data_IF_128957775709
#
_entry.id   IF_128957775709
#
_cell.length_a   1.000
_cell.length_b   1.000
_cell.length_c   1.000
_cell.angle_alpha   90.00
_cell.angle_beta   90.00
_cell.angle_gamma   90.00
#
_symmetry.space_group_name_H-M   'P 1'
#
loop_
_entity.id
_entity.type
_entity.pdbx_description
1 polymer ?
#
# COMPACT_ATOMS: atom_id res chain seq x y z
N UNK A 1 70.71 -17.23 -55.53
CA UNK A 1 70.09 -17.19 -54.19
C UNK A 1 68.68 -16.69 -53.68
N UNK A 2 67.41 -17.52 -53.98
CA UNK A 2 66.27 -16.49 -54.52
C UNK A 2 65.92 -17.37 -53.12
N UNK A 3 64.99 -15.76 -52.65
CA UNK A 3 63.97 -15.72 -51.55
C UNK A 3 62.95 -15.46 -52.00
N UNK A 4 61.98 -16.68 -51.78
CA UNK A 4 60.56 -16.71 -52.05
C UNK A 4 60.05 -15.87 -51.24
N UNK A 5 58.69 -15.39 -51.05
CA UNK A 5 57.67 -14.36 -50.21
C UNK A 5 56.64 -14.72 -50.68
N UNK A 6 56.08 -15.84 -49.89
CA UNK A 6 54.18 -16.23 -49.93
C UNK A 6 53.86 -15.16 -48.96
N UNK A 7 52.94 -14.39 -49.56
CA UNK A 7 51.84 -13.48 -48.92
C UNK A 7 50.98 -14.57 -48.43
N UNK A 8 50.62 -14.66 -46.99
CA UNK A 8 49.48 -15.19 -46.28
C UNK A 8 48.62 -13.85 -46.60
N UNK A 9 47.38 -14.02 -47.38
CA UNK A 9 45.87 -13.57 -47.35
C UNK A 9 45.31 -13.92 -46.23
N UNK A 10 45.14 -13.23 -44.53
CA UNK A 10 44.16 -13.27 -43.66
C UNK A 10 42.68 -12.73 -43.72
N UNK A 11 41.92 -13.67 -44.11
CA UNK A 11 40.68 -13.37 -44.67
C UNK A 11 40.10 -12.76 -42.86
N UNK A 12 39.71 -11.64 -42.89
CA UNK A 12 38.90 -11.50 -41.75
C UNK A 12 37.29 -12.13 -41.94
N UNK A 13 36.72 -12.83 -41.56
CA UNK A 13 35.32 -13.05 -41.64
C UNK A 13 34.48 -12.50 -40.15
N UNK A 14 33.78 -11.49 -40.83
CA UNK A 14 32.61 -10.43 -40.40
C UNK A 14 31.88 -11.21 -39.80
N UNK A 15 31.53 -11.70 -38.54
CA UNK A 15 30.10 -12.23 -38.15
C UNK A 15 29.55 -11.44 -37.80
N UNK A 16 27.84 -11.17 -38.20
CA UNK A 16 27.06 -10.40 -38.23
C UNK A 16 26.44 -10.97 -36.08
N UNK A 17 26.94 -9.97 -35.45
CA UNK A 17 26.30 -9.72 -34.11
C UNK A 17 24.73 -9.49 -34.66
N UNK A 18 24.03 -10.79 -34.43
CA UNK A 18 22.46 -11.17 -33.92
C UNK A 18 22.41 -10.25 -32.63
N UNK A 19 21.66 -9.31 -32.49
CA UNK A 19 21.37 -8.44 -31.07
C UNK A 19 20.15 -9.20 -30.58
N UNK A 20 20.46 -10.36 -30.02
CA UNK A 20 19.35 -11.13 -29.28
C UNK A 20 18.74 -10.28 -28.31
N UNK A 21 17.21 -9.87 -28.70
CA UNK A 21 16.58 -9.22 -28.03
C UNK A 21 16.10 -9.84 -26.22
N UNK A 22 16.30 -9.41 -25.44
CA UNK A 22 16.34 -10.03 -23.79
C UNK A 22 14.68 -9.98 -24.24
N UNK A 23 13.85 -10.83 -23.59
CA UNK A 23 12.54 -10.67 -23.37
C UNK A 23 12.35 -10.40 -21.66
N UNK A 24 11.66 -9.11 -21.79
CA UNK A 24 11.78 -8.30 -20.53
C UNK A 24 11.34 -9.26 -19.69
N UNK A 25 11.88 -9.10 -18.26
CA UNK A 25 11.92 -10.02 -17.08
C UNK A 25 10.45 -9.75 -16.65
N UNK A 26 9.47 -10.65 -16.88
CA UNK A 26 8.45 -10.55 -15.96
C UNK A 26 8.28 -10.26 -14.52
N UNK A 27 8.04 -9.78 -14.32
CA UNK A 27 7.54 -9.64 -12.49
C UNK A 27 7.26 -10.51 -12.38
N UNK A 28 7.51 -11.92 -11.15
CA UNK A 28 7.15 -13.03 -10.71
C UNK A 28 5.94 -12.59 -10.06
N UNK A 29 5.24 -13.53 -9.60
CA UNK A 29 3.79 -13.06 -9.15
C UNK A 29 4.05 -12.88 -7.70
N UNK A 30 3.85 -11.35 -7.35
CA UNK A 30 4.39 -11.56 -5.67
C UNK A 30 3.21 -12.31 -5.32
N UNK A 31 4.21 -13.41 -4.15
CA UNK A 31 3.37 -14.55 -3.43
C UNK A 31 2.09 -14.30 -2.47
N UNK A 32 1.93 -12.94 -1.69
CA UNK A 32 1.30 -12.42 -0.52
C UNK A 32 -0.10 -12.88 -0.98
N UNK A 33 -0.80 -12.49 0.42
CA UNK A 33 -2.39 -12.47 0.34
C UNK A 33 -2.80 -10.93 -0.18
N UNK A 34 -3.51 -10.96 -0.86
CA UNK A 34 -3.85 -9.34 -1.72
C UNK A 34 -4.76 -8.72 -0.68
N UNK A 35 -4.34 -7.32 -0.39
CA UNK A 35 -4.55 -6.85 0.63
C UNK A 35 -5.26 -5.32 -0.05
N UNK A 36 -6.77 -4.79 0.75
CA UNK A 36 -6.80 -3.64 0.05
C UNK A 36 -6.89 -3.04 1.29
N UNK A 37 -6.40 -1.29 0.77
CA UNK A 37 -6.35 -0.36 2.89
C UNK A 37 -7.36 0.34 2.09
N UNK A 38 -8.24 0.51 2.70
CA UNK A 38 -9.29 1.66 2.88
C UNK A 38 -8.94 2.79 2.91
N UNK A 39 -9.99 3.50 2.65
CA UNK A 39 -9.97 5.26 3.28
C UNK A 39 -9.73 5.24 5.01
N UNK A 40 -8.80 6.07 5.65
CA UNK A 40 -9.11 5.92 6.89
C UNK A 40 -10.03 7.19 7.36
N UNK A 41 -10.41 7.08 8.33
CA UNK A 41 -11.34 7.94 9.13
C UNK A 41 -10.98 8.62 10.70
N UNK A 42 -11.81 9.66 10.87
CA UNK A 42 -10.89 10.17 12.02
C UNK A 42 -12.56 10.61 13.33
N UNK A 43 -12.12 10.11 13.86
CA UNK A 43 -12.94 10.66 15.63
C UNK A 43 -12.35 11.29 16.24
N UNK A 44 -12.61 12.72 16.34
CA UNK A 44 -12.12 14.23 17.10
C UNK A 44 -13.10 14.22 18.04
N UNK A 45 -11.92 14.10 19.00
CA UNK A 45 -13.30 14.57 20.40
C UNK A 45 -12.30 15.67 20.97
N UNK A 46 -11.44 16.75 20.58
CA UNK A 46 -10.67 17.41 20.97
C UNK A 46 -11.32 18.68 21.44
N UNK A 47 -12.50 19.03 20.78
CA UNK A 47 -13.13 20.17 21.04
C UNK A 47 -12.06 21.46 20.69
N UNK A 48 -11.06 21.54 19.99
CA UNK A 48 -10.59 22.86 19.43
C UNK A 48 -11.46 23.55 18.65
N UNK A 49 -11.14 25.02 18.82
CA UNK A 49 -12.00 26.45 18.05
C UNK A 49 -11.58 26.37 16.53
N UNK A 50 -10.59 25.75 16.13
CA UNK A 50 -10.32 25.64 14.64
C UNK A 50 -10.76 24.63 13.98
N UNK A 51 -11.52 24.80 12.63
CA UNK A 51 -11.26 23.89 11.72
C UNK A 51 -10.60 23.74 11.09
N UNK A 52 -10.26 22.42 11.30
CA UNK A 52 -9.35 21.32 10.71
C UNK A 52 -9.32 20.23 9.50
N UNK A 53 -10.88 20.26 9.10
CA UNK A 53 -11.04 19.05 8.15
C UNK A 53 -10.34 18.72 7.26
N UNK A 54 -9.84 20.02 6.69
CA UNK A 54 -8.84 20.14 5.40
C UNK A 54 -7.87 18.95 5.40
N UNK A 55 -7.22 19.41 6.98
CA UNK A 55 -5.89 19.01 7.40
C UNK A 55 -5.97 17.22 8.01
N UNK A 56 -7.14 16.71 8.43
CA UNK A 56 -7.33 15.73 9.06
C UNK A 56 -7.17 14.93 7.67
N UNK A 57 -8.17 15.09 6.50
CA UNK A 57 -8.98 14.62 5.88
C UNK A 57 -6.78 14.42 5.01
N UNK A 58 -5.88 15.76 4.79
CA UNK A 58 -4.90 15.34 4.26
C UNK A 58 -3.94 14.12 5.20
N UNK A 59 -4.09 14.40 6.09
CA UNK A 59 -3.09 13.46 7.01
C UNK A 59 -3.56 11.87 7.15
N UNK A 60 -4.92 11.80 7.17
CA UNK A 60 -5.19 10.27 6.81
C UNK A 60 -5.12 10.06 5.69
N UNK A 61 -4.89 10.72 4.48
CA UNK A 61 -4.54 10.03 3.03
C UNK A 61 -3.10 9.51 3.65
N UNK A 62 -2.48 10.58 3.84
CA UNK A 62 -0.80 10.31 4.33
C UNK A 62 -0.45 8.99 5.12
N UNK A 63 -0.96 8.91 6.43
CA UNK A 63 -1.06 7.11 6.93
C UNK A 63 -1.46 6.37 6.36
N UNK A 64 -2.59 6.32 5.83
CA UNK A 64 -3.08 5.45 4.51
C UNK A 64 -1.85 4.99 3.34
N UNK A 65 -0.98 6.09 3.14
CA UNK A 65 -0.60 5.91 2.04
C UNK A 65 0.79 5.00 2.47
N UNK A 66 1.38 5.86 3.89
CA UNK A 66 2.40 5.45 4.65
C UNK A 66 2.32 3.82 4.49
N UNK A 67 1.03 3.39 5.27
CA UNK A 67 1.18 2.09 5.39
C UNK A 67 0.82 0.99 3.82
N UNK A 68 0.14 1.69 3.05
CA UNK A 68 0.05 0.81 1.72
C UNK A 68 1.43 0.96 1.29
N UNK A 69 2.28 1.70 0.64
CA UNK A 69 3.43 1.65 0.36
C UNK A 69 4.51 0.94 1.17
N UNK A 70 4.50 0.98 2.85
CA UNK A 70 5.12 0.18 2.92
C UNK A 70 5.24 -1.01 3.55
N UNK A 71 3.90 -1.22 3.28
CA UNK A 71 3.48 -3.21 3.05
C UNK A 71 3.59 -3.09 1.80
N UNK A 72 3.84 -2.87 0.66
CA UNK A 72 4.14 -3.56 -0.71
C UNK A 72 5.65 -3.15 -0.79
N UNK A 73 6.07 -2.66 -0.12
CA UNK A 73 7.81 -2.26 -0.09
C UNK A 73 8.37 -3.50 0.38
N UNK A 74 7.82 -4.05 1.01
CA UNK A 74 7.87 -5.74 1.94
C UNK A 74 7.88 -6.84 1.53
N UNK A 75 6.81 -7.14 0.42
CA UNK A 75 6.33 -7.53 -0.50
C UNK A 75 5.92 -8.54 0.64
N UNK A 76 5.46 -8.18 1.80
CA UNK A 76 4.55 -9.27 2.85
C UNK A 76 2.57 -9.91 2.61
N UNK A 77 2.58 -8.87 1.61
CA UNK A 77 1.07 -8.38 0.90
C UNK A 77 1.19 -7.47 -0.13
N UNK A 78 0.44 -8.34 -1.48
CA UNK A 78 -0.09 -7.62 -2.61
C UNK A 78 -0.73 -6.19 -2.42
N UNK A 79 -0.48 -5.61 -2.02
CA UNK A 79 -1.11 -4.34 -1.76
C UNK A 79 -2.15 -4.22 -3.12
N UNK A 80 -3.92 -3.90 -3.10
CA UNK A 80 -4.44 -3.43 -4.14
C UNK A 80 -4.02 -1.94 -4.44
N UNK A 81 -3.95 -1.72 -6.20
CA UNK A 81 -4.78 -0.64 -6.67
C UNK A 81 -5.96 -0.03 -6.11
N UNK A 82 -6.58 0.93 -4.99
CA UNK A 82 -7.92 1.43 -4.99
C UNK A 82 -8.28 2.52 -6.11
N UNK A 83 -7.66 2.63 -6.80
CA UNK A 83 -8.14 4.00 -8.09
C UNK A 83 -9.15 3.29 -8.96
N UNK A 84 -9.28 2.19 -9.51
CA UNK A 84 -10.05 1.65 -9.94
C UNK A 84 -11.84 1.47 -9.21
N UNK A 85 -11.81 1.96 -7.96
CA UNK A 85 -13.41 1.79 -6.94
C UNK A 85 -13.36 2.91 -6.32
N UNK A 86 -12.49 3.88 -6.62
CA UNK A 86 -12.44 5.71 -5.65
C UNK A 86 -13.75 6.00 -5.83
N UNK A 87 -14.11 5.91 -7.00
CA UNK A 87 -15.44 6.39 -6.97
C UNK A 87 -16.90 5.76 -6.20
N UNK A 88 -16.83 4.33 -5.88
CA UNK A 88 -16.98 3.64 -5.38
C UNK A 88 -17.15 3.70 -3.81
N UNK A 89 -16.04 3.51 -3.29
CA UNK A 89 -15.12 4.47 -1.87
C UNK A 89 -15.96 5.77 -1.58
N UNK A 90 -15.71 7.06 -2.52
CA UNK A 90 -16.31 8.52 -2.02
C UNK A 90 -18.07 8.27 -2.14
N UNK A 91 -18.66 7.27 -2.54
CA UNK A 91 -20.08 7.07 -2.80
C UNK A 91 -20.64 6.75 -1.35
N UNK A 92 -19.96 5.72 -0.72
CA UNK A 92 -20.02 5.01 0.37
C UNK A 92 -19.60 6.41 1.45
N UNK A 93 -18.87 7.01 1.43
CA UNK A 93 -18.00 7.82 2.84
C UNK A 93 -18.83 8.94 2.93
N UNK A 94 -19.85 9.64 1.54
CA UNK A 94 -20.87 10.66 1.39
C UNK A 94 -21.85 10.25 2.08
N UNK A 95 -22.41 8.94 2.39
CA UNK A 95 -23.73 8.49 3.20
C UNK A 95 -22.85 7.71 4.79
N UNK A 96 -22.22 7.54 4.64
CA UNK A 96 -21.88 6.66 6.12
C UNK A 96 -20.35 6.15 6.02
N UNK A 97 -20.05 5.78 7.54
CA UNK A 97 -18.45 5.43 7.65
C UNK A 97 -18.11 4.11 7.42
N UNK A 98 -17.54 3.67 6.84
CA UNK A 98 -16.65 2.57 6.36
C UNK A 98 -16.67 1.50 7.82
N UNK A 99 -16.18 2.23 8.70
CA UNK A 99 -16.05 1.35 9.95
C UNK A 99 -17.84 0.91 10.59
N UNK A 100 -18.94 1.85 10.50
CA UNK A 100 -20.16 0.98 10.25
C UNK A 100 -21.10 0.95 9.28
N UNK A 101 -20.67 0.94 7.87
CA UNK A 101 -21.87 0.49 6.88
C UNK A 101 -22.16 -0.76 6.82
N UNK A 102 -21.75 -1.38 7.94
CA UNK A 102 -22.23 -3.17 7.68
C UNK A 102 -22.15 -3.87 6.54
N UNK A 103 -21.18 -3.89 6.01
CA UNK A 103 -20.56 -5.15 4.86
C UNK A 103 -19.95 -4.04 3.71
N UNK A 104 -20.15 -2.80 3.59
CA UNK A 104 -19.93 -2.34 2.39
C UNK A 104 -17.95 -1.93 1.86
N UNK A 105 -17.24 -2.54 3.03
CA UNK A 105 -16.08 -2.60 3.14
C UNK A 105 -15.46 -3.86 2.23
N UNK A 106 -16.38 -4.88 2.72
CA UNK A 106 -16.25 -6.01 1.88
C UNK A 106 -16.81 -6.28 0.37
N UNK A 107 -17.85 -5.32 0.34
CA UNK A 107 -17.94 -5.01 -1.16
C UNK A 107 -17.20 -4.65 -1.94
N UNK A 108 -16.78 -3.50 -1.48
CA UNK A 108 -15.42 -2.43 -2.01
C UNK A 108 -14.57 -3.73 -2.44
N UNK A 109 -13.49 -4.56 -1.26
CA UNK A 109 -12.77 -5.28 -1.42
C UNK A 109 -13.02 -6.40 -2.61
N UNK A 110 -14.14 -7.53 -2.45
CA UNK A 110 -14.31 -8.15 -3.29
C UNK A 110 -14.20 -7.55 -5.06
N UNK A 111 -14.63 -6.04 -5.38
CA UNK A 111 -14.95 -5.55 -6.70
C UNK A 111 -13.23 -5.48 -7.08
N UNK A 112 -12.38 -5.76 -6.22
CA UNK A 112 -10.91 -6.33 -6.60
C UNK A 112 -10.31 -7.24 -6.17
N UNK A 113 -10.84 -8.41 -5.95
CA UNK A 113 -10.59 -9.44 -5.65
C UNK A 113 -9.39 -9.55 -4.46
N UNK A 114 -9.97 -8.69 -3.73
CA UNK A 114 -8.65 -8.44 -2.26
C UNK A 114 -9.09 -10.24 -1.46
N UNK A 115 -8.21 -10.91 -0.56
CA UNK A 115 -8.21 -11.71 0.21
C UNK A 115 -8.61 -11.33 1.48
N UNK A 116 -8.17 -9.70 1.78
CA UNK A 116 -8.17 -8.66 2.61
C UNK A 116 -8.44 -7.66 2.60
N UNK A 117 -8.89 -6.88 3.78
CA UNK A 117 -9.43 -5.49 3.76
C UNK A 117 -8.99 -4.96 4.98
N UNK A 118 -8.26 -3.98 5.11
CA UNK A 118 -7.69 -2.98 6.07
C UNK A 118 -8.33 -1.78 6.63
N UNK A 119 -9.25 -1.44 7.64
CA UNK A 119 -9.51 -0.70 7.87
C UNK A 119 -9.24 0.43 9.12
N UNK A 120 -8.79 1.93 8.90
CA UNK A 120 -8.01 2.37 10.21
C UNK A 120 -9.10 3.73 10.66
N UNK A 121 -8.79 3.99 11.51
CA UNK A 121 -9.70 5.10 12.32
C UNK A 121 -8.76 5.60 12.90
N UNK A 122 -8.24 6.84 13.27
CA UNK A 122 -7.57 8.01 14.23
C UNK A 122 -8.40 8.15 15.42
N UNK A 123 -8.01 8.24 16.29
CA UNK A 123 -9.03 9.21 17.64
C UNK A 123 -7.75 10.05 17.99
N UNK A 124 -8.44 11.42 18.14
CA UNK A 124 -7.82 12.67 18.32
C UNK A 124 -8.77 12.71 19.64
N UNK A 125 -8.07 12.80 20.73
CA UNK A 125 -8.35 13.27 22.17
C UNK A 125 -8.08 14.94 22.19
N UNK A 126 -6.89 15.26 21.61
CA UNK A 126 -5.82 16.31 21.54
C UNK A 126 -4.96 16.82 20.28
N UNK A 127 -3.97 18.06 20.53
CA UNK A 127 -3.45 18.02 19.37
C UNK A 127 -2.28 16.99 20.11
N UNK A 128 -2.08 16.60 20.66
CA UNK A 128 -1.03 16.07 21.65
C UNK A 128 -0.96 14.40 21.94
N UNK A 129 -2.36 13.95 21.73
CA UNK A 129 -3.01 12.82 22.29
C UNK A 129 -3.59 12.36 21.21
N UNK A 130 -3.17 11.10 20.22
CA UNK A 130 -4.03 10.58 19.20
C UNK A 130 -3.35 8.94 19.40
N UNK A 131 -4.67 8.16 18.55
CA UNK A 131 -4.13 6.79 18.73
C UNK A 131 -4.74 6.46 17.35
N UNK A 132 -3.88 5.51 16.74
CA UNK A 132 -4.45 4.84 15.41
C UNK A 132 -4.88 3.88 15.43
N UNK A 133 -5.85 2.94 15.34
CA UNK A 133 -6.37 1.90 15.10
C UNK A 133 -6.44 1.20 13.84
N UNK A 134 -6.10 0.04 13.70
CA UNK A 134 -6.31 -0.83 12.66
C UNK A 134 -6.93 -2.40 12.81
N UNK A 135 -7.61 -2.43 11.69
CA UNK A 135 -8.41 -4.09 11.97
C UNK A 135 -8.09 -4.38 10.17
N UNK A 136 -8.00 -5.61 10.31
CA UNK A 136 -7.97 -6.25 9.03
C UNK A 136 -8.75 -7.13 9.14
N UNK A 137 -9.56 -7.63 8.32
CA UNK A 137 -10.47 -8.58 8.17
C UNK A 137 -10.27 -9.27 6.56
N UNK A 138 -10.50 -10.82 7.23
CA UNK A 138 -10.91 -11.52 5.88
C UNK A 138 -12.07 -11.30 4.75
N UNK A 139 -12.20 -11.33 3.58
CA UNK A 139 -13.22 -10.59 3.09
C UNK A 139 -14.12 -12.02 2.66
N UNK A 140 -13.89 -12.93 2.94
CA UNK A 140 -14.41 -14.36 2.17
C UNK A 140 -15.63 -14.44 3.83
N UNK A 141 -15.03 -14.84 4.99
CA UNK A 141 -15.70 -14.94 5.79
C UNK A 141 -15.96 -13.86 7.24
N UNK A 142 -15.38 -12.65 6.53
CA UNK A 142 -15.71 -11.29 7.10
C UNK A 142 -15.42 -11.11 8.84
N UNK A 143 -14.34 -12.21 8.34
CA UNK A 143 -13.66 -12.55 10.41
C UNK A 143 -12.33 -11.04 10.59
N UNK A 144 -12.31 -10.60 11.76
CA UNK A 144 -11.59 -9.56 11.94
C UNK A 144 -10.59 -10.92 12.44
N UNK A 145 -9.62 -10.82 11.42
CA UNK A 145 -7.99 -11.66 12.24
C UNK A 145 -7.27 -11.01 13.13
N UNK A 146 -7.29 -9.39 12.79
CA UNK A 146 -6.25 -8.04 13.59
C UNK A 146 -6.77 -7.10 13.66
N UNK A 147 -6.33 -6.53 15.05
CA UNK A 147 -6.82 -5.03 15.65
C UNK A 147 -6.11 -4.42 16.13
N UNK A 148 -5.57 -3.69 16.47
CA UNK A 148 -4.38 -3.34 16.83
C UNK A 148 -4.61 -1.47 16.95
N UNK A 149 -4.43 -1.04 18.29
CA UNK A 149 -4.31 0.53 18.30
C UNK A 149 -2.62 0.93 18.75
N UNK A 150 -2.29 2.30 17.97
CA UNK A 150 -1.22 2.70 18.25
C UNK A 150 -1.06 3.96 18.54
N UNK A 151 -0.79 4.13 19.33
CA UNK A 151 -0.91 5.81 20.19
C UNK A 151 0.80 6.33 19.47
N UNK A 152 0.35 7.73 19.17
CA UNK A 152 1.39 8.40 18.82
C UNK A 152 1.19 9.88 19.51
N UNK A 153 1.80 11.06 19.14
CA UNK A 153 2.43 12.61 19.83
C UNK A 153 2.21 13.22 18.51
N UNK A 154 1.48 14.20 18.68
CA UNK A 154 1.74 15.66 17.98
C UNK A 154 0.92 15.39 16.23
N UNK A 155 -0.30 16.54 15.94
CA UNK A 155 -1.42 16.07 15.21
C UNK A 155 -0.57 16.78 14.01
N UNK A 156 0.08 16.26 12.94
CA UNK A 156 1.44 16.69 11.99
C UNK A 156 0.91 15.38 11.50
N UNK A 157 1.99 16.18 10.13
CA UNK A 157 1.87 15.32 8.69
C UNK A 157 3.18 13.96 8.89
N UNK A 158 3.89 14.81 9.53
CA UNK A 158 5.22 13.79 9.79
C UNK A 158 5.00 12.95 10.98
N UNK A 159 3.34 12.98 11.67
CA UNK A 159 3.43 11.92 13.13
C UNK A 159 2.87 11.09 12.50
N UNK A 160 1.53 11.37 11.23
CA UNK A 160 1.01 10.57 10.94
C UNK A 160 1.92 9.33 9.23
N UNK A 161 2.48 10.03 8.74
CA UNK A 161 3.50 9.48 8.11
C UNK A 161 4.44 8.33 8.93
N UNK A 162 4.65 8.77 10.25
CA UNK A 162 5.75 7.81 10.91
C UNK A 162 4.98 6.56 11.34
N UNK A 163 3.78 7.63 11.86
CA UNK A 163 3.13 6.07 12.44
C UNK A 163 2.61 4.76 11.38
N UNK A 164 1.92 5.39 10.51
CA UNK A 164 1.94 4.62 9.14
C UNK A 164 3.17 3.81 8.70
N UNK A 165 4.67 4.38 8.74
CA UNK A 165 4.89 3.84 8.35
C UNK A 165 5.39 2.32 9.48
N UNK A 166 5.09 2.96 10.90
CA UNK A 166 5.73 1.64 11.51
C UNK A 166 4.65 0.78 12.06
N UNK A 167 3.34 0.89 11.55
CA UNK A 167 2.51 0.21 11.51
C UNK A 167 2.43 -0.70 10.57
N UNK A 168 3.25 -0.47 9.03
CA UNK A 168 3.31 -1.45 8.19
C UNK A 168 4.45 -2.10 8.43
N UNK A 169 5.64 -1.15 9.18
CA UNK A 169 6.66 -2.56 9.37
C UNK A 169 5.99 -3.64 10.64
N UNK A 170 5.13 -3.35 11.35
CA UNK A 170 5.22 -4.15 12.42
C UNK A 170 3.78 -5.50 11.85
N UNK A 171 3.41 -5.13 11.05
CA UNK A 171 2.27 -6.16 10.12
C UNK A 171 2.88 -6.78 9.39
N UNK A 172 4.33 -6.55 8.60
CA UNK A 172 5.29 -7.14 8.07
C UNK A 172 6.09 -8.52 8.98
N UNK A 173 6.46 -7.84 10.27
CA UNK A 173 6.80 -8.81 10.61
C UNK A 173 6.64 -9.78 11.42
N UNK A 174 4.62 -9.74 11.46
CA UNK A 174 3.82 -10.44 11.55
C UNK A 174 2.67 -10.89 10.94
N UNK A 175 2.96 -11.29 9.82
CA UNK A 175 1.81 -11.23 8.66
C UNK A 175 0.39 -11.79 8.99
N UNK A 176 -0.89 -11.53 9.02
CA UNK A 176 -1.94 -12.00 9.48
C UNK A 176 -2.30 -12.85 8.13
N UNK A 177 -2.27 -14.15 8.16
CA UNK A 177 -2.63 -15.50 7.53
C UNK A 177 -4.14 -15.69 7.28
#
# INVERSE_FOLDING_TARGET
MILDRRHVLCAAALWPFAAQAQPAAGTAPKTGKKILVLDFEMIDTSNEPTDQRADHARRLEIARDAISHGLAARETYVVLDRAPIKNDIDAVMKQTYLRTCNGCEFDLARKLGADLVLLGVVNKVSLLILSMGVSIFRVDSREMIYHQGFDFRGDSDRSYEKTGGYIAERLSRAPVM
#
